data_IF_745132612898
#
_entry.id   IF_745132612898
#
_cell.length_a   1.000
_cell.length_b   1.000
_cell.length_c   1.000
_cell.angle_alpha   90.00
_cell.angle_beta   90.00
_cell.angle_gamma   90.00
#
_symmetry.space_group_name_H-M   'P 1'
#
loop_
_entity.id
_entity.type
_entity.pdbx_description
1 polymer ?
#
# COMPACT_ATOMS: atom_id res chain seq x y z
N UNK A 1 -0.20 7.80 10.82
CA UNK A 1 -1.27 8.59 9.95
C UNK A 1 -2.86 7.36 10.09
N UNK A 2 -3.82 7.93 10.54
CA UNK A 2 -5.48 6.95 10.94
C UNK A 2 -6.03 6.52 9.64
N UNK A 3 -5.26 5.43 9.07
CA UNK A 3 -6.31 4.55 7.74
C UNK A 3 -6.92 3.31 9.17
N UNK A 4 -8.28 3.74 8.43
CA UNK A 4 -9.49 2.80 8.54
C UNK A 4 -9.34 1.45 7.81
N UNK A 5 -9.01 0.47 7.69
CA UNK A 5 -8.59 -0.66 7.11
C UNK A 5 -9.46 -1.79 7.69
N UNK A 6 -9.92 -2.90 7.02
CA UNK A 6 -10.11 -4.73 7.60
C UNK A 6 -9.90 -5.62 6.73
N UNK A 7 -9.26 -6.24 7.70
CA UNK A 7 -8.83 -7.70 6.78
C UNK A 7 -10.27 -9.09 6.97
N UNK A 8 -11.01 -8.95 7.38
CA UNK A 8 -12.15 -9.41 7.86
C UNK A 8 -13.60 -8.77 7.19
N UNK A 9 -14.43 -9.43 6.34
CA UNK A 9 -15.76 -8.88 5.98
C UNK A 9 -15.88 -8.05 4.33
N UNK A 10 -16.70 -8.02 3.87
CA UNK A 10 -16.81 -6.95 2.48
C UNK A 10 -16.19 -7.71 1.80
N UNK A 11 -15.50 -6.66 0.76
CA UNK A 11 -14.25 -7.67 -0.05
C UNK A 11 -13.73 -8.15 0.02
N UNK A 12 -12.93 -8.25 1.29
CA UNK A 12 -12.09 -8.78 1.82
C UNK A 12 -12.17 -10.48 2.12
N UNK A 13 -13.51 -10.68 2.50
CA UNK A 13 -14.48 -12.10 2.44
C UNK A 13 -14.89 -12.46 1.03
N UNK A 14 -15.20 -11.50 0.53
CA UNK A 14 -16.11 -11.77 -1.29
C UNK A 14 -15.06 -12.14 -2.21
N UNK A 15 -14.02 -11.09 -2.21
CA UNK A 15 -13.49 -11.31 -3.38
C UNK A 15 -12.45 -11.89 -3.62
N UNK A 16 -12.36 -12.98 -4.51
CA UNK A 16 -11.12 -14.11 -4.54
C UNK A 16 -9.85 -13.39 -4.58
N UNK A 17 -9.25 -12.81 -5.22
CA UNK A 17 -8.56 -11.48 -5.50
C UNK A 17 -7.58 -11.03 -3.79
N UNK A 18 -8.55 -10.71 -3.14
CA UNK A 18 -9.06 -9.56 -1.80
C UNK A 18 -8.45 -10.96 -0.90
N UNK A 19 -8.82 -11.98 -0.69
CA UNK A 19 -8.02 -12.84 -0.12
C UNK A 19 -6.83 -13.43 -0.33
N UNK A 20 -6.85 -13.73 -1.49
CA UNK A 20 -5.43 -14.18 -1.97
C UNK A 20 -4.00 -13.41 -1.47
N UNK A 21 -4.15 -11.92 -2.11
CA UNK A 21 -3.52 -10.44 -1.75
C UNK A 21 -3.09 -10.57 -0.48
N UNK A 22 -4.18 -10.76 0.87
CA UNK A 22 -4.16 -10.79 2.41
C UNK A 22 -2.89 -12.26 2.58
N UNK A 23 -3.05 -13.30 2.00
CA UNK A 23 -3.01 -14.79 2.06
C UNK A 23 -0.81 -14.10 1.49
N UNK A 24 -1.12 -13.87 0.64
CA UNK A 24 0.52 -13.39 0.19
C UNK A 24 1.13 -12.52 0.94
N UNK A 25 0.39 -11.46 1.10
CA UNK A 25 1.02 -10.24 2.32
C UNK A 25 1.83 -10.99 3.75
N UNK A 26 0.56 -12.35 4.08
CA UNK A 26 0.77 -12.81 5.34
C UNK A 26 0.67 -11.85 6.64
N UNK A 27 -0.36 -11.43 5.95
CA UNK A 27 -1.16 -10.53 6.99
C UNK A 27 -2.30 -10.97 7.91
N UNK A 28 -2.22 -10.73 8.90
CA UNK A 28 -2.96 -11.66 10.22
C UNK A 28 -3.84 -10.77 11.06
N UNK A 29 -3.54 -8.78 10.75
CA UNK A 29 -4.36 -8.04 11.34
C UNK A 29 -4.71 -6.63 10.51
N UNK A 30 -6.01 -5.89 10.76
CA UNK A 30 -5.73 -5.09 10.16
C UNK A 30 -5.02 -3.82 10.36
N UNK A 31 -4.25 -3.91 12.03
CA UNK A 31 -2.49 -3.18 12.35
C UNK A 31 -1.67 -3.20 11.36
N UNK A 32 -1.35 -4.82 11.35
CA UNK A 32 -0.79 -4.64 10.37
C UNK A 32 -0.58 -4.51 9.07
N UNK A 33 -1.86 -4.79 8.38
CA UNK A 33 -2.61 -3.99 7.10
C UNK A 33 -2.29 -2.96 7.03
N UNK A 34 -2.48 -1.81 7.85
CA UNK A 34 -2.43 -0.31 8.17
C UNK A 34 -0.70 -0.04 8.00
N UNK A 35 -0.45 -0.72 8.43
CA UNK A 35 1.38 -0.34 8.87
C UNK A 35 1.53 -0.56 7.62
N UNK A 36 1.75 -1.62 6.51
CA UNK A 36 1.95 -1.90 5.21
C UNK A 36 1.66 -0.54 4.76
N UNK A 37 0.71 -0.70 4.28
CA UNK A 37 -0.09 0.61 3.77
C UNK A 37 0.26 2.02 3.73
N UNK A 38 0.87 2.10 5.14
CA UNK A 38 1.41 3.62 5.60
C UNK A 38 2.73 3.57 5.06
N UNK A 39 3.62 2.03 5.43
CA UNK A 39 5.26 2.29 4.80
C UNK A 39 5.22 2.61 3.51
N UNK A 40 4.42 1.58 2.67
CA UNK A 40 4.41 1.79 1.32
C UNK A 40 3.67 3.11 0.58
N UNK A 41 2.75 3.99 1.53
CA UNK A 41 2.47 5.66 1.28
C UNK A 41 4.00 6.51 1.48
N UNK A 42 4.61 6.11 2.50
CA UNK A 42 5.86 6.83 2.38
C UNK A 42 6.94 6.66 1.49
N UNK A 43 7.06 5.41 1.46
CA UNK A 43 8.24 4.33 0.03
C UNK A 43 7.51 5.79 -1.48
N UNK A 44 6.28 5.47 -1.50
CA UNK A 44 5.89 6.19 -2.76
C UNK A 44 6.25 7.97 -3.03
N UNK A 45 5.85 8.52 -1.92
CA UNK A 45 5.86 9.73 -1.35
C UNK A 45 7.53 10.04 -1.03
N UNK A 46 9.03 9.32 -0.73
CA UNK A 46 10.13 9.71 -1.37
C UNK A 46 10.62 9.45 -2.73
N UNK A 47 9.62 8.07 -3.48
CA UNK A 47 10.26 8.28 -4.83
C UNK A 47 9.90 9.50 -5.22
N UNK A 48 8.63 10.11 -5.35
CA UNK A 48 8.00 11.16 -5.97
C UNK A 48 8.61 12.33 -5.90
N UNK A 49 9.39 12.77 -4.54
CA UNK A 49 9.93 13.65 -4.11
C UNK A 49 11.48 13.55 -4.67
N UNK A 50 11.95 12.39 -4.87
CA UNK A 50 13.22 12.33 -5.78
C UNK A 50 13.16 12.15 -7.18
N UNK A 51 11.91 11.98 -7.72
CA UNK A 51 11.75 12.21 -8.99
C UNK A 51 11.79 13.66 -9.50
N UNK A 52 11.24 14.13 -8.52
CA UNK A 52 10.98 15.58 -8.85
C UNK A 52 11.92 16.73 -8.37
N UNK A 53 13.02 16.04 -7.01
CA UNK A 53 14.36 16.67 -7.55
C UNK A 53 15.28 16.19 -8.26
N UNK A 54 15.08 15.46 -9.00
CA UNK A 54 16.24 14.91 -9.81
C UNK A 54 15.64 15.37 -11.56
N UNK A 55 16.97 15.89 -12.17
CA UNK A 55 16.80 15.86 -13.79
C UNK A 55 16.02 14.89 -14.21
N UNK A 56 15.87 13.86 -13.99
CA UNK A 56 15.38 12.79 -14.42
C UNK A 56 14.09 12.65 -14.55
N UNK A 57 13.07 13.39 -13.98
CA UNK A 57 11.83 13.84 -14.42
C UNK A 57 11.60 14.54 -15.71
N UNK A 58 12.65 15.50 -16.05
CA UNK A 58 12.67 16.54 -16.87
C UNK A 58 13.39 16.24 -18.52
N UNK A 59 13.60 14.61 -18.50
CA UNK A 59 14.04 13.91 -19.29
C UNK A 59 12.96 12.54 -19.89
N UNK A 60 11.64 12.36 -19.09
CA UNK A 60 11.09 11.43 -19.23
C UNK A 60 9.29 11.91 -19.68
N UNK A 61 9.79 13.28 -20.30
CA UNK A 61 8.24 14.04 -21.03
C UNK A 61 9.32 14.78 -22.04
#
# INVERSE_FOLDING_TARGET
MPIAVGTIGGATAIHPKAKSNLEIMQIHSAKELSEVIASVGLAQNLTALKALATEAYKKAI
#
